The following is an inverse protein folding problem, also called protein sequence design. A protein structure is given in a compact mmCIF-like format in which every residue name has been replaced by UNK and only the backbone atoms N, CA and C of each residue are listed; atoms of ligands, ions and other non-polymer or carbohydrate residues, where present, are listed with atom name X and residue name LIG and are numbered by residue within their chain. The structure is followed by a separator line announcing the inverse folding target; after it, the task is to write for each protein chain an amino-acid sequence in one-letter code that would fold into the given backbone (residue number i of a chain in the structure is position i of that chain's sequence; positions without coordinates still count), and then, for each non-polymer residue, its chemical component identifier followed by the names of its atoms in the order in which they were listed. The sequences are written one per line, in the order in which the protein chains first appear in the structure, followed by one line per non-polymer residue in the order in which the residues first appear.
data_IF_811208315866
#
_entry.id   IF_811208315866
#
_cell.length_a   1.000
_cell.length_b   1.000
_cell.length_c   1.000
_cell.angle_alpha   90.00
_cell.angle_beta   90.00
_cell.angle_gamma   90.00
#
_symmetry.space_group_name_H-M   'P 1'
#
loop_
_entity.id
_entity.type
_entity.pdbx_description
1 polymer ?
#
# COMPACT_ATOMS: atom_id res chain seq x y z
N UNK A 1 -20.20 5.99 -30.79
CA UNK A 1 -19.44 6.98 -30.94
C UNK A 1 -19.15 7.58 -29.48
N UNK A 2 -17.92 6.93 -29.18
CA UNK A 2 -17.77 7.83 -27.43
C UNK A 2 -16.98 8.74 -27.93
N UNK A 3 -17.87 10.18 -27.12
CA UNK A 3 -18.41 11.28 -27.25
C UNK A 3 -16.90 11.89 -26.96
N UNK A 4 -16.27 12.41 -28.27
CA UNK A 4 -15.09 13.38 -28.08
C UNK A 4 -14.52 14.47 -26.98
N UNK A 5 -16.02 14.85 -26.66
CA UNK A 5 -16.49 15.61 -25.31
C UNK A 5 -16.46 15.26 -23.68
N UNK A 6 -16.51 13.91 -24.12
CA UNK A 6 -15.83 13.04 -22.70
C UNK A 6 -14.79 12.63 -22.71
N UNK A 7 -13.65 12.25 -23.98
CA UNK A 7 -12.05 12.77 -23.92
C UNK A 7 -11.75 13.45 -23.68
N UNK A 8 -12.81 15.14 -24.50
CA UNK A 8 -11.94 16.13 -23.76
C UNK A 8 -12.70 16.44 -22.09
N UNK A 9 -12.70 16.23 -21.22
CA UNK A 9 -13.41 16.26 -19.65
C UNK A 9 -12.19 15.53 -19.18
N UNK A 10 -11.93 14.58 -19.10
CA UNK A 10 -10.88 13.38 -19.06
C UNK A 10 -9.60 14.30 -18.92
N UNK A 11 -9.45 14.52 -20.40
CA UNK A 11 -7.88 15.41 -20.80
C UNK A 11 -7.52 15.88 -19.78
N UNK A 12 -8.07 17.22 -19.42
CA UNK A 12 -7.63 18.32 -18.39
C UNK A 12 -6.67 17.77 -17.20
N UNK A 13 -7.58 16.71 -16.38
CA UNK A 13 -7.16 16.20 -14.99
C UNK A 13 -5.86 15.00 -15.40
N UNK A 14 -5.69 14.49 -16.68
CA UNK A 14 -4.68 13.84 -16.64
C UNK A 14 -3.11 14.45 -17.13
N UNK A 15 -2.91 15.41 -17.63
CA UNK A 15 -1.25 15.89 -17.69
C UNK A 15 -0.82 16.65 -16.11
N UNK A 16 0.25 16.24 -15.87
CA UNK A 16 1.03 17.21 -15.28
C UNK A 16 1.10 18.24 -15.39
N UNK A 17 0.70 19.45 -16.06
CA UNK A 17 1.00 20.55 -16.41
C UNK A 17 0.24 20.69 -17.58
N UNK A 18 0.28 22.34 -17.74
CA UNK A 18 -1.03 23.15 -18.13
C UNK A 18 -1.07 22.63 -19.35
N UNK A 19 -1.94 22.34 -20.57
CA UNK A 19 -1.62 21.76 -21.92
C UNK A 19 -1.89 23.23 -22.51
N UNK A 20 -0.81 23.65 -23.54
CA UNK A 20 -0.88 24.66 -24.41
C UNK A 20 -0.93 24.55 -25.23
N UNK A 21 -1.06 23.44 -26.50
CA UNK A 21 -1.40 23.11 -27.59
C UNK A 21 -1.99 21.56 -27.97
N UNK A 22 -2.87 21.93 -28.93
CA UNK A 22 -3.21 20.47 -28.81
C UNK A 22 -3.27 20.58 -30.59
N UNK A 23 -2.51 19.28 -31.28
CA UNK A 23 -2.62 18.89 -32.91
C UNK A 23 -3.66 18.45 -33.19
N UNK A 24 -4.41 18.31 -33.86
CA UNK A 24 -5.77 17.69 -34.55
C UNK A 24 -5.13 16.72 -35.41
N UNK A 25 -5.18 15.82 -35.73
CA UNK A 25 -4.97 15.30 -37.52
C UNK A 25 -6.50 14.76 -37.71
N UNK A 26 -6.46 15.60 -39.12
CA UNK A 26 -7.96 15.24 -39.82
C UNK A 26 -7.80 13.67 -40.36
N UNK A 27 -9.47 13.42 -39.99
CA UNK A 27 -9.37 12.02 -40.55
C UNK A 27 -9.82 11.71 -41.74
N UNK A 28 -8.63 11.05 -42.48
CA UNK A 28 -8.51 10.73 -44.14
C UNK A 28 -9.69 9.59 -44.68
N UNK A 29 -10.22 9.06 -44.01
CA UNK A 29 -11.68 8.36 -44.37
C UNK A 29 -13.00 9.10 -44.48
N UNK A 30 -13.53 8.49 -45.46
CA UNK A 30 -14.75 9.22 -46.01
C UNK A 30 -15.61 9.00 -44.79
N UNK A 31 -15.87 7.67 -44.31
CA UNK A 31 -16.97 7.89 -43.26
C UNK A 31 -16.32 8.68 -41.77
N UNK A 32 -15.09 9.04 -41.70
CA UNK A 32 -14.54 9.42 -40.85
C UNK A 32 -15.09 11.13 -40.68
N UNK A 33 -15.12 11.61 -41.78
CA UNK A 33 -15.04 12.89 -42.37
C UNK A 33 -16.86 13.51 -42.10
N UNK A 34 -17.35 12.85 -42.00
CA UNK A 34 -19.36 12.62 -40.96
C UNK A 34 -19.08 13.57 -40.01
N UNK A 35 -17.69 12.78 -39.08
CA UNK A 35 -17.62 13.22 -37.46
C UNK A 35 -16.93 14.69 -37.25
N UNK A 36 -16.82 15.37 -38.80
CA UNK A 36 -16.39 17.10 -38.74
C UNK A 36 -16.51 17.83 -37.98
N UNK A 37 -18.16 17.61 -37.65
CA UNK A 37 -18.96 18.70 -37.04
C UNK A 37 -18.47 18.11 -35.45
N UNK A 38 -18.22 17.03 -34.91
CA UNK A 38 -17.72 17.10 -33.90
C UNK A 38 -16.57 17.62 -32.84
N UNK A 39 -15.62 17.84 -34.04
CA UNK A 39 -14.38 18.85 -33.42
C UNK A 39 -14.66 19.90 -33.68
N UNK A 40 -14.73 20.10 -34.77
CA UNK A 40 -15.36 21.91 -34.80
C UNK A 40 -15.79 22.74 -33.33
N UNK A 41 -16.57 21.75 -32.90
CA UNK A 41 -16.46 22.93 -31.31
C UNK A 41 -15.89 22.39 -30.44
N UNK A 42 -14.74 21.65 -30.65
CA UNK A 42 -13.33 21.43 -29.65
C UNK A 42 -12.47 23.33 -29.98
N UNK A 43 -12.15 23.32 -31.25
CA UNK A 43 -11.28 24.18 -31.76
C UNK A 43 -11.94 25.00 -31.13
N UNK A 44 -13.43 25.60 -30.83
CA UNK A 44 -14.15 27.24 -30.54
C UNK A 44 -14.21 26.94 -29.30
N UNK A 45 -14.12 26.31 -28.27
CA UNK A 45 -14.24 26.57 -27.00
C UNK A 45 -12.73 25.65 -25.99
N UNK A 46 -11.83 25.23 -26.46
CA UNK A 46 -10.57 25.34 -25.75
C UNK A 46 -9.76 26.15 -25.21
N UNK A 47 -9.25 26.15 -23.70
CA UNK A 47 -8.57 26.87 -23.00
C UNK A 47 -6.90 26.85 -23.82
N UNK A 48 -6.79 26.27 -24.94
CA UNK A 48 -5.47 26.10 -25.29
C UNK A 48 -5.50 26.26 -26.99
N UNK A 49 -4.17 26.61 -27.42
CA UNK A 49 -4.27 26.44 -28.97
C UNK A 49 -4.58 25.31 -29.50
N UNK A 50 -5.49 25.06 -30.80
CA UNK A 50 -5.51 23.88 -32.13
C UNK A 50 -5.29 24.24 -33.12
N UNK A 51 -4.11 23.59 -33.22
CA UNK A 51 -3.44 23.31 -34.52
C UNK A 51 -4.12 21.90 -35.23
N UNK A 52 -4.62 22.02 -36.61
CA UNK A 52 -5.47 21.07 -36.94
C UNK A 52 -4.65 21.08 -38.32
N UNK A 53 -4.20 19.49 -38.28
CA UNK A 53 -3.23 19.45 -39.49
C UNK A 53 -3.91 18.42 -40.79
N UNK A 54 -3.90 18.50 -41.54
CA UNK A 54 -4.40 17.94 -43.05
C UNK A 54 -3.68 17.02 -43.49
N UNK A 55 -2.77 16.19 -42.70
CA UNK A 55 -1.87 15.25 -42.79
C UNK A 55 -0.82 14.43 -41.97
N UNK A 56 -0.37 13.39 -42.04
CA UNK A 56 0.50 13.51 -40.83
C UNK A 56 2.09 14.00 -41.58
N UNK A 57 1.94 14.16 -42.50
CA UNK A 57 3.37 14.80 -43.25
C UNK A 57 3.37 16.22 -41.89
N UNK A 58 2.22 16.85 -42.20
CA UNK A 58 2.32 18.57 -41.76
C UNK A 58 2.41 18.18 -40.27
N UNK A 59 2.25 17.38 -39.44
CA UNK A 59 2.04 17.07 -38.13
C UNK A 59 3.82 17.34 -38.04
N UNK A 60 4.19 16.43 -38.82
CA UNK A 60 5.51 16.05 -38.23
C UNK A 60 6.85 17.65 -38.65
N UNK A 61 6.11 18.78 -39.28
CA UNK A 61 6.83 20.05 -38.92
C UNK A 61 6.67 20.61 -38.09
N UNK A 62 5.72 20.21 -36.90
CA UNK A 62 5.34 20.42 -35.45
C UNK A 62 6.17 19.63 -34.67
N UNK A 63 6.13 18.24 -34.63
CA UNK A 63 6.58 17.08 -33.68
C UNK A 63 7.66 15.82 -34.25
N UNK A 64 8.42 16.33 -33.76
CA UNK A 64 9.33 15.14 -34.05
C UNK A 64 9.41 13.84 -34.22
N UNK A 65 9.59 12.81 -35.21
CA UNK A 65 9.80 11.43 -35.14
C UNK A 65 9.45 10.47 -34.22
N UNK A 66 9.92 11.02 -32.97
CA UNK A 66 10.40 10.21 -31.42
C UNK A 66 9.32 10.32 -31.11
N UNK A 67 8.37 11.34 -31.06
CA UNK A 67 7.44 11.28 -30.15
C UNK A 67 6.32 11.22 -30.95
N UNK A 68 6.28 10.68 -32.00
CA UNK A 68 4.94 10.61 -33.36
C UNK A 68 5.29 8.73 -33.00
N UNK A 69 3.95 7.70 -32.51
CA UNK A 69 3.87 6.17 -32.75
C UNK A 69 3.88 6.34 -34.65
N UNK A 70 4.00 4.77 -34.89
CA UNK A 70 3.87 4.31 -36.09
C UNK A 70 2.71 4.75 -37.22
N UNK A 71 1.63 4.80 -36.71
CA UNK A 71 0.58 4.80 -37.39
C UNK A 71 0.34 6.41 -38.09
N UNK A 72 0.88 7.29 -36.93
CA UNK A 72 0.99 8.51 -37.97
C UNK A 72 2.56 8.84 -38.36
N UNK A 73 3.01 8.29 -38.89
CA UNK A 73 4.82 8.27 -39.68
C UNK A 73 5.89 8.82 -38.67
N UNK A 74 5.52 8.34 -37.35
CA UNK A 74 7.06 8.57 -36.26
C UNK A 74 7.79 7.33 -35.84
N UNK A 75 8.20 7.03 -35.30
CA UNK A 75 8.99 5.94 -34.75
C UNK A 75 8.56 5.56 -33.49
N UNK A 76 8.09 6.21 -32.37
CA UNK A 76 7.24 5.20 -31.10
C UNK A 76 7.21 3.90 -31.25
N UNK A 77 7.27 3.13 -31.03
CA UNK A 77 6.13 1.52 -31.02
C UNK A 77 5.40 1.83 -29.73
N UNK A 78 4.23 2.41 -30.12
CA UNK A 78 2.73 1.51 -29.12
C UNK A 78 2.01 0.66 -29.52
N UNK A 79 2.12 -0.11 -28.39
CA UNK A 79 0.83 -0.97 -27.99
C UNK A 79 -0.13 -0.87 -27.05
N UNK A 80 -1.12 -0.61 -27.75
CA UNK A 80 -2.90 -0.46 -26.71
C UNK A 80 -3.08 -0.92 -25.97
N UNK A 81 -2.75 -2.44 -26.12
CA UNK A 81 -3.25 -3.38 -25.32
C UNK A 81 -2.04 -3.85 -23.90
N UNK A 82 -1.24 -3.61 -24.27
CA UNK A 82 -0.04 -2.90 -23.86
C UNK A 82 -0.24 -2.40 -22.55
N UNK A 83 -0.39 -0.80 -23.24
CA UNK A 83 -0.57 0.10 -22.25
C UNK A 83 -1.39 0.53 -21.42
N UNK A 84 -2.82 -0.66 -21.56
CA UNK A 84 -4.07 -0.44 -20.91
C UNK A 84 -3.73 -1.45 -19.52
N UNK A 85 -2.87 -2.79 -20.09
CA UNK A 85 -2.29 -3.95 -18.79
C UNK A 85 -1.45 -2.88 -18.33
N UNK A 86 -0.39 -2.33 -18.41
CA UNK A 86 0.24 -2.08 -17.36
C UNK A 86 -0.48 -0.53 -16.91
N UNK A 87 -1.13 0.44 -17.12
CA UNK A 87 -1.85 1.15 -16.17
C UNK A 87 -2.91 0.49 -15.34
N UNK A 88 -3.83 -0.67 -15.35
CA UNK A 88 -4.24 -1.46 -15.15
C UNK A 88 -3.89 -2.64 -13.82
N UNK A 89 -2.34 -2.33 -14.37
CA UNK A 89 -1.89 -3.28 -13.26
C UNK A 89 -1.41 -2.32 -11.85
N UNK A 90 -0.80 -1.11 -12.72
CA UNK A 90 0.00 0.08 -10.92
C UNK A 90 -1.37 0.45 -10.69
N UNK A 91 -3.05 0.55 -11.27
CA UNK A 91 -3.87 1.45 -10.61
C UNK A 91 -3.98 0.09 -9.39
N UNK A 92 -4.18 -1.35 -9.90
CA UNK A 92 -4.08 -2.58 -9.05
C UNK A 92 -3.21 -2.74 -7.41
N UNK A 93 -2.33 -2.10 -8.15
CA UNK A 93 -0.84 -1.81 -7.12
C UNK A 93 -1.29 -0.82 -5.89
N UNK A 94 -1.90 0.36 -6.52
CA UNK A 94 -1.98 1.60 -5.76
C UNK A 94 -3.21 1.02 -4.67
N UNK A 95 -4.38 0.34 -5.35
CA UNK A 95 -5.52 -0.21 -4.56
C UNK A 95 -5.16 -0.98 -3.50
N UNK A 96 -4.03 -2.14 -3.98
CA UNK A 96 -3.55 -3.15 -2.63
C UNK A 96 -2.88 -2.24 -1.66
N UNK A 97 -2.21 -1.47 -1.55
CA UNK A 97 -1.41 -0.19 -1.05
C UNK A 97 -2.21 0.61 0.20
N UNK A 98 -3.23 1.21 -0.49
CA UNK A 98 -4.46 1.84 0.40
C UNK A 98 -5.04 0.72 0.95
N UNK A 99 -5.44 -0.61 0.84
CA UNK A 99 -6.01 -1.14 1.66
C UNK A 99 -4.79 -1.58 2.83
N UNK A 100 -3.83 -1.96 2.66
CA UNK A 100 -2.94 -2.09 3.59
C UNK A 100 -2.51 -0.50 4.66
N UNK A 101 -2.38 0.63 4.50
CA UNK A 101 -2.64 1.27 4.44
C UNK A 101 -4.21 1.57 5.62
N UNK A 102 -5.27 1.43 4.95
CA UNK A 102 -6.13 0.95 5.75
C UNK A 102 -6.31 0.21 7.24
N UNK A 103 -5.38 -0.93 6.78
CA UNK A 103 -5.23 -2.10 7.70
C UNK A 103 -4.20 -1.77 8.91
N UNK A 104 -3.31 -0.76 8.51
CA UNK A 104 -1.97 -0.09 9.83
C UNK A 104 -3.45 1.23 10.39
N UNK A 105 -3.96 1.59 9.70
CA UNK A 105 -4.81 2.74 10.55
C UNK A 105 -5.63 2.56 11.32
N UNK A 106 -5.82 1.23 11.07
CA UNK A 106 -6.83 0.41 12.23
C UNK A 106 -6.22 -0.57 13.15
N UNK A 107 -5.89 -0.99 12.96
CA UNK A 107 -4.42 -1.67 13.48
C UNK A 107 -4.08 -0.54 14.90
N UNK A 108 -3.20 0.51 14.32
CA UNK A 108 -2.46 1.48 14.85
C UNK A 108 -3.75 2.10 15.80
N UNK A 109 -4.76 1.91 15.73
CA UNK A 109 -5.84 2.65 16.84
C UNK A 109 -6.42 1.54 17.93
N UNK A 110 -6.71 0.29 17.46
CA UNK A 110 -6.27 -0.59 18.00
C UNK A 110 -5.14 -0.56 19.32
N UNK A 111 -4.04 -1.14 18.59
CA UNK A 111 -2.91 -0.74 19.83
C UNK A 111 -2.79 0.23 20.45
N UNK A 112 -3.91 1.77 20.23
CA UNK A 112 -3.58 2.92 20.97
C UNK A 112 -4.53 2.67 21.93
N UNK A 113 -5.43 2.12 21.80
CA UNK A 113 -6.58 2.22 22.56
C UNK A 113 -6.61 1.01 23.41
N UNK A 114 -5.63 -0.03 23.44
CA UNK A 114 -5.33 -1.23 24.69
C UNK A 114 -4.64 -0.72 25.52
N UNK A 115 -5.71 -0.74 27.00
CA UNK A 115 -5.34 -0.77 28.09
C UNK A 115 -4.98 -1.83 28.52
N UNK A 116 -3.47 -1.69 29.49
CA UNK A 116 -3.20 -3.26 30.07
C UNK A 116 -3.62 -3.86 31.41
N UNK A 117 -4.04 -5.09 31.12
CA UNK A 117 -5.04 -5.72 31.82
C UNK A 117 -4.18 -5.79 32.99
N UNK A 118 -4.95 -6.95 34.12
CA UNK A 118 -4.73 -6.72 35.70
C UNK A 118 -4.46 -8.32 35.77
N UNK A 119 -5.09 -9.20 34.80
CA UNK A 119 -4.61 -10.62 35.07
C UNK A 119 -3.70 -11.50 33.56
N UNK A 120 -2.96 -12.65 34.00
CA UNK A 120 -2.22 -13.00 33.11
C UNK A 120 -3.10 -13.63 31.76
N UNK A 121 -4.59 -14.13 31.85
CA UNK A 121 -5.21 -14.93 30.96
C UNK A 121 -5.35 -13.63 29.91
N UNK A 122 -6.03 -12.56 30.66
CA UNK A 122 -6.29 -11.11 29.44
C UNK A 122 -5.41 -10.84 29.18
N UNK A 123 -4.08 -10.77 29.66
CA UNK A 123 -2.57 -10.11 29.15
C UNK A 123 -2.53 -10.62 28.05
N UNK A 124 -2.04 -12.12 27.90
CA UNK A 124 -1.77 -13.23 27.53
C UNK A 124 -2.59 -13.47 25.80
N UNK A 125 -3.87 -13.41 26.03
CA UNK A 125 -5.39 -13.41 24.96
C UNK A 125 -4.68 -11.96 23.69
N UNK A 126 -4.31 -11.03 24.48
CA UNK A 126 -4.35 -9.75 23.68
C UNK A 126 -3.31 -10.03 22.78
N UNK A 127 -1.99 -9.96 23.62
CA UNK A 127 -0.65 -10.39 23.01
C UNK A 127 -0.65 -11.35 21.60
N UNK A 128 -1.42 -12.54 22.13
CA UNK A 128 -1.94 -13.83 20.88
C UNK A 128 -2.51 -12.68 19.71
N UNK A 129 -3.65 -12.35 20.05
CA UNK A 129 -5.01 -11.46 18.67
C UNK A 129 -3.99 -10.40 17.75
N UNK A 130 -3.69 -10.01 18.73
CA UNK A 130 -2.71 -8.38 17.96
C UNK A 130 -1.84 -9.20 17.41
N UNK A 131 -0.79 -10.05 17.69
CA UNK A 131 0.78 -10.75 16.97
C UNK A 131 -0.19 -11.35 15.55
N UNK A 132 -1.36 -12.17 15.88
CA UNK A 132 -1.80 -12.60 14.48
C UNK A 132 -2.22 -11.62 13.64
N UNK A 133 -2.94 -10.32 13.90
CA UNK A 133 -3.57 -9.26 13.12
C UNK A 133 -2.20 -8.66 12.71
N UNK A 134 -0.96 -8.76 13.54
CA UNK A 134 0.45 -8.11 12.55
C UNK A 134 0.70 -8.69 11.61
N UNK A 135 0.61 -10.41 11.49
CA UNK A 135 1.21 -10.91 10.73
C UNK A 135 0.45 -11.14 9.61
N UNK A 136 -1.01 -10.78 9.78
CA UNK A 136 -1.76 -10.86 8.41
C UNK A 136 -2.02 -9.79 8.22
N UNK A 137 -1.23 -8.15 8.09
CA UNK A 137 -0.52 -7.07 7.89
C UNK A 137 0.53 -7.74 7.24
N UNK A 138 1.71 -8.38 7.56
CA UNK A 138 2.69 -8.34 6.65
C UNK A 138 2.97 -9.46 6.02
N UNK A 139 1.64 -10.20 5.87
CA UNK A 139 1.43 -11.09 4.45
C UNK A 139 1.03 -10.57 3.61
N UNK A 140 0.20 -8.94 4.06
CA UNK A 140 -0.42 -8.37 2.64
C UNK A 140 0.70 -7.72 2.36
N UNK A 141 1.42 -7.40 3.28
CA UNK A 141 3.04 -6.38 2.49
C UNK A 141 3.58 -7.29 1.80
N UNK A 142 3.62 -8.70 1.99
CA UNK A 142 5.03 -9.47 1.32
C UNK A 142 4.21 -10.24 -0.04
N UNK A 143 2.80 -9.97 -0.28
CA UNK A 143 2.02 -10.58 -0.83
C UNK A 143 2.13 -9.31 -2.17
N UNK A 144 1.73 -7.59 -1.53
CA UNK A 144 1.91 -6.54 -2.80
C UNK A 144 3.37 -6.35 -3.32
N UNK A 145 4.11 -6.62 -2.15
CA UNK A 145 5.92 -6.78 -2.77
C UNK A 145 6.27 -7.51 -3.89
N UNK A 146 5.52 -8.58 -3.74
CA UNK A 146 6.18 -9.44 -5.07
C UNK A 146 5.23 -9.38 -5.68
N UNK A 147 3.96 -9.13 -6.30
CA UNK A 147 3.14 -8.42 -6.86
C UNK A 147 4.03 -7.11 -7.38
N UNK A 148 4.21 -6.00 -6.94
CA UNK A 148 5.06 -5.15 -7.57
C UNK A 148 6.27 -5.62 -7.94
N UNK A 149 7.05 -5.95 -7.63
CA UNK A 149 8.56 -6.97 -8.09
C UNK A 149 7.76 -7.69 -9.53
N UNK A 150 7.07 -8.73 -9.59
CA UNK A 150 6.76 -9.19 -10.63
C UNK A 150 6.48 -8.30 -11.48
N UNK A 151 5.90 -7.11 -11.50
CA UNK A 151 5.19 -6.47 -12.67
C UNK A 151 6.54 -4.99 -13.23
N UNK A 152 6.72 -5.11 -12.08
CA UNK A 152 8.30 -4.43 -12.69
C UNK A 152 9.21 -4.66 -13.41
N UNK A 153 9.55 -6.03 -12.99
CA UNK A 153 9.82 -7.48 -14.23
C UNK A 153 9.53 -7.14 -15.57
N UNK A 154 7.98 -7.64 -15.56
CA UNK A 154 6.85 -7.60 -16.76
C UNK A 154 7.34 -6.02 -17.39
N UNK A 155 6.74 -4.67 -16.88
CA UNK A 155 7.17 -3.84 -17.64
C UNK A 155 8.36 -3.53 -18.29
N UNK A 156 9.71 -3.76 -17.32
CA UNK A 156 11.13 -3.87 -17.90
C UNK A 156 11.35 -4.72 -19.34
N UNK A 157 10.41 -5.48 -19.33
CA UNK A 157 10.56 -6.42 -20.74
C UNK A 157 12.09 -6.90 -21.27
N UNK A 158 12.65 -7.11 -20.28
CA UNK A 158 14.22 -6.75 -19.99
C UNK A 158 14.72 -7.80 -19.22
N UNK A 159 15.56 -9.14 -18.92
CA UNK A 159 16.00 -9.91 -18.08
C UNK A 159 16.72 -8.91 -17.26
N UNK A 160 18.08 -7.68 -17.75
CA UNK A 160 18.84 -6.66 -17.16
C UNK A 160 17.96 -5.29 -17.48
N UNK A 161 18.80 -4.70 -16.32
CA UNK A 161 18.07 -3.04 -15.62
C UNK A 161 18.10 -2.63 -17.16
N UNK A 162 17.67 -1.57 -17.75
CA UNK A 162 17.66 -1.56 -19.18
C UNK A 162 18.24 0.26 -18.86
N UNK A 163 19.13 0.93 -19.87
CA UNK A 163 19.88 2.37 -19.72
C UNK A 163 18.27 3.23 -20.19
N UNK A 164 18.49 4.31 -19.28
CA UNK A 164 17.40 4.94 -19.79
C UNK A 164 17.07 5.29 -20.89
N UNK A 165 17.72 5.51 -22.28
CA UNK A 165 17.58 5.62 -23.17
C UNK A 165 16.84 4.04 -24.46
N UNK A 166 17.10 3.33 -23.73
CA UNK A 166 16.23 1.52 -23.89
C UNK A 166 14.55 1.85 -23.83
N UNK A 167 14.57 2.31 -22.70
CA UNK A 167 12.83 2.34 -22.78
C UNK A 167 12.49 3.70 -23.67
N UNK A 168 11.13 3.48 -24.26
CA UNK A 168 10.20 4.56 -23.98
C UNK A 168 9.55 5.20 -23.01
N UNK A 169 9.61 6.74 -22.97
CA UNK A 169 9.27 7.63 -22.08
C UNK A 169 8.31 7.32 -21.53
N UNK A 170 6.91 6.61 -21.59
CA UNK A 170 5.98 5.83 -21.05
C UNK A 170 6.43 4.53 -20.18
N UNK A 171 7.36 3.77 -20.93
CA UNK A 171 7.66 2.46 -19.52
C UNK A 171 9.09 3.12 -19.16
N UNK A 172 9.16 3.89 -19.21
CA UNK A 172 10.10 4.80 -17.91
C UNK A 172 9.32 5.62 -16.84
N UNK A 173 8.02 6.48 -17.04
CA UNK A 173 7.60 7.05 -16.48
C UNK A 173 6.98 5.80 -15.64
N UNK A 174 6.28 4.17 -15.85
CA UNK A 174 5.84 3.16 -15.05
C UNK A 174 6.48 2.63 -14.46
N UNK A 175 7.73 2.12 -15.10
CA UNK A 175 9.09 1.56 -14.27
C UNK A 175 9.21 2.60 -12.77
N UNK A 176 9.55 3.73 -13.07
CA UNK A 176 9.68 4.93 -11.83
C UNK A 176 8.71 4.59 -11.00
N UNK A 177 7.49 4.94 -11.34
CA UNK A 177 6.20 4.78 -10.43
C UNK A 177 5.96 3.51 -9.61
N UNK A 178 6.07 2.30 -10.01
CA UNK A 178 6.60 1.23 -9.41
C UNK A 178 7.14 1.28 -8.81
N UNK A 179 8.66 1.39 -8.97
CA UNK A 179 10.21 1.08 -8.17
C UNK A 179 9.38 2.21 -6.91
N UNK A 180 8.93 3.46 -7.27
CA UNK A 180 8.67 4.30 -6.10
C UNK A 180 7.74 3.63 -5.49
N UNK A 181 7.06 3.53 -5.58
CA UNK A 181 5.78 2.34 -4.28
C UNK A 181 6.36 1.46 -3.63
N UNK A 182 7.16 0.72 -4.82
CA UNK A 182 7.58 -0.62 -3.67
C UNK A 182 8.70 0.42 -2.58
N UNK A 183 9.21 1.24 -3.24
CA UNK A 183 10.45 2.15 -2.13
C UNK A 183 9.21 2.40 -0.70
N UNK A 184 8.20 2.88 -0.93
CA UNK A 184 7.26 3.69 -0.08
C UNK A 184 6.77 2.22 0.88
N UNK A 185 6.16 0.68 0.02
CA UNK A 185 6.28 0.14 0.85
C UNK A 185 6.90 -0.22 1.87
N UNK A 186 8.02 -0.73 1.71
CA UNK A 186 9.00 -1.08 1.98
C UNK A 186 9.74 -0.23 3.27
N UNK A 187 9.49 1.01 3.22
CA UNK A 187 9.42 2.13 4.47
C UNK A 187 8.30 2.12 5.37
N UNK A 188 7.31 2.42 4.64
CA UNK A 188 5.74 1.59 5.70
C UNK A 188 6.04 0.41 6.60
N UNK A 189 6.72 -0.57 6.03
CA UNK A 189 6.23 -1.90 6.62
C UNK A 189 7.75 -1.46 7.40
N UNK A 190 8.92 -0.82 7.32
CA UNK A 190 9.73 -1.17 8.74
C UNK A 190 9.19 0.20 9.30
N UNK A 191 8.90 1.37 9.05
CA UNK A 191 7.59 2.16 10.61
C UNK A 191 7.01 1.06 11.11
N UNK A 192 6.19 -0.11 10.66
CA UNK A 192 5.34 -0.32 11.11
C UNK A 192 5.68 -2.00 11.77
N UNK A 193 7.12 -2.44 11.58
CA UNK A 193 8.26 -2.98 12.61
C UNK A 193 8.42 -2.55 13.65
N UNK A 194 8.93 -1.40 13.75
CA UNK A 194 9.23 -0.68 14.74
C UNK A 194 8.29 0.01 15.66
N UNK A 195 7.15 -0.05 14.85
CA UNK A 195 5.86 0.92 15.76
C UNK A 195 5.32 -0.70 16.78
N UNK A 196 5.01 -1.71 16.48
CA UNK A 196 4.66 -3.16 16.94
C UNK A 196 5.96 -3.81 18.34
N UNK A 197 6.93 -3.29 17.93
CA UNK A 197 8.52 -4.14 18.35
C UNK A 197 8.23 -3.24 19.62
N UNK A 198 8.01 -2.02 19.82
CA UNK A 198 7.41 -0.80 21.09
C UNK A 198 6.76 -1.44 22.02
N UNK A 199 5.45 -1.76 20.86
CA UNK A 199 3.80 -2.29 21.67
C UNK A 199 3.70 -3.50 22.08
N UNK A 200 4.41 -4.91 21.37
CA UNK A 200 4.95 -6.22 21.58
C UNK A 200 6.09 -6.16 22.92
N UNK A 201 6.77 -5.36 23.34
CA UNK A 201 7.83 -5.03 24.33
C UNK A 201 7.30 -5.09 25.67
N UNK A 202 5.75 -3.88 25.34
CA UNK A 202 5.48 -3.21 26.57
C UNK A 202 4.30 -4.25 27.44
N UNK A 203 3.65 -4.92 26.25
CA UNK A 203 2.80 -6.13 26.51
C UNK A 203 3.23 -6.87 26.91
N UNK A 204 4.21 -7.29 26.78
CA UNK A 204 4.98 -8.45 27.23
C UNK A 204 5.55 -8.65 28.82
N UNK A 205 5.63 -7.47 28.83
CA UNK A 205 6.51 -7.03 30.05
C UNK A 205 5.46 -6.56 31.36
N UNK A 206 4.06 -6.39 30.71
CA UNK A 206 3.21 -6.47 31.27
C UNK A 206 2.54 -8.16 31.67
N UNK A 207 2.62 -8.96 30.64
CA UNK A 207 2.14 -10.34 31.08
C UNK A 207 3.32 -10.75 31.97
N UNK A 208 4.95 -10.71 32.14
CA UNK A 208 5.76 -10.53 32.98
C UNK A 208 5.38 -10.74 34.39
N UNK A 209 4.92 -8.83 34.61
CA UNK A 209 4.73 -8.39 35.69
C UNK A 209 3.35 -9.40 36.59
N UNK A 210 2.36 -9.54 35.71
CA UNK A 210 1.28 -10.31 36.16
C UNK A 210 1.57 -11.81 36.18
N UNK A 211 2.57 -12.50 35.93
CA UNK A 211 2.84 -13.50 36.30
C UNK A 211 3.68 -13.37 37.33
N UNK A 212 4.39 -12.39 37.67
CA UNK A 212 4.93 -12.64 39.25
C UNK A 212 4.19 -12.11 40.10
N UNK A 213 3.20 -11.33 39.73
CA UNK A 213 2.52 -10.95 40.98
C UNK A 213 1.45 -12.35 41.40
N UNK A 214 0.84 -13.12 40.88
CA UNK A 214 0.09 -14.02 41.17
C UNK A 214 0.84 -15.27 41.50
N UNK A 215 2.31 -15.73 40.93
CA UNK A 215 2.87 -16.26 41.67
C UNK A 215 3.40 -15.91 43.12
N UNK A 216 3.37 -14.60 43.14
CA UNK A 216 4.04 -13.84 44.59
C UNK A 216 2.83 -14.60 45.29
N UNK A 217 1.48 -14.00 44.99
CA UNK A 217 0.33 -13.83 46.10
C UNK A 217 0.09 -15.83 46.22
N UNK A 218 0.26 -16.31 45.34
CA UNK A 218 0.81 -17.72 46.04
C UNK A 218 1.87 -18.14 47.42
N UNK A 219 2.59 -17.39 46.99
CA UNK A 219 4.14 -17.89 48.00
C UNK A 219 3.80 -17.01 49.50
N UNK A 220 2.99 -15.70 49.21
CA UNK A 220 2.29 -14.80 50.61
C UNK A 220 1.29 -16.27 51.31
N UNK A 221 0.35 -16.05 50.20
CA UNK A 221 -0.63 -17.22 51.26
C UNK A 221 -0.53 -18.86 51.58
N UNK A 222 0.86 -19.39 50.80
CA UNK A 222 1.49 -20.05 51.69
C UNK A 222 2.07 -20.33 52.75
N UNK A 223 2.97 -19.03 52.77
CA UNK A 223 3.44 -18.40 54.08
C UNK A 223 3.17 -17.91 55.66
N UNK A 224 1.68 -17.31 55.23
CA UNK A 224 0.36 -17.57 55.92
C UNK A 224 0.06 -18.43 56.46
N UNK A 225 -0.28 -19.54 55.77
CA UNK A 225 -0.81 -20.66 56.02
C UNK A 225 0.25 -21.29 57.06
N UNK A 226 1.64 -21.75 56.42
CA UNK A 226 2.90 -22.23 57.37
C UNK A 226 2.70 -21.66 58.84
N UNK A 227 2.84 -20.25 58.75
CA UNK A 227 2.89 -19.52 60.13
C UNK A 227 1.85 -19.75 61.15
N UNK A 228 0.36 -19.85 60.90
CA UNK A 228 -0.96 -20.03 61.44
C UNK A 228 -1.13 -21.64 61.75
N UNK A 229 -0.19 -22.63 60.99
CA UNK A 229 -0.31 -23.76 60.95
C UNK A 229 0.93 -24.13 62.29
N UNK A 230 2.33 -23.26 62.23
CA UNK A 230 3.27 -23.41 63.22
C UNK A 230 2.39 -23.07 64.57
N UNK A 231 1.37 -21.59 64.43
CA UNK A 231 1.34 -20.86 65.68
C UNK A 231 0.36 -21.98 66.42
N UNK A 232 -0.74 -22.78 65.75
CA UNK A 232 -1.25 -23.52 65.96
C UNK A 232 -0.95 -24.96 67.03
N UNK A 233 0.17 -25.06 66.40
CA UNK A 233 0.81 -26.36 67.01
C UNK A 233 1.78 -26.02 68.35
N UNK A 234 2.23 -24.84 68.16
CA UNK A 234 2.90 -24.44 69.22
C UNK A 234 1.57 -23.77 70.49
N UNK A 235 0.29 -23.23 70.34
CA UNK A 235 -0.30 -23.02 71.20
C UNK A 235 -1.52 -24.60 72.04
N UNK A 236 -0.97 -25.90 71.34
CA UNK A 236 -1.73 -27.21 71.43
C UNK A 236 -0.58 -27.21 72.32
N UNK A 237 0.62 -27.08 72.12
CA UNK A 237 2.04 -27.52 73.31
C UNK A 237 1.58 -27.00 74.29
N UNK A 238 1.44 -25.27 74.18
CA UNK A 238 1.04 -24.77 75.55
C UNK A 238 0.32 -24.99 76.45
N UNK A 239 -0.78 -25.26 75.55
CA UNK A 239 -2.21 -25.94 76.35
C UNK A 239 -2.11 -26.89 76.91
N UNK A 240 -0.79 -28.34 76.84
CA UNK A 240 -0.58 -29.06 77.03
C UNK A 240 -1.36 -30.56 76.52
N UNK A 241 -2.30 -30.16 75.48
CA UNK A 241 -3.15 -31.00 74.32
C UNK A 241 -2.42 -32.11 74.02
N UNK A 242 -0.81 -31.92 73.65
CA UNK A 242 -0.23 -33.13 72.95
C UNK A 242 0.44 -33.91 74.15
N UNK A 243 0.45 -34.00 75.66
CA UNK A 243 0.51 -33.98 76.28
C UNK A 243 -0.04 -35.60 76.72
N UNK A 244 -0.90 -36.14 76.13
CA UNK A 244 -2.49 -37.33 76.30
C UNK A 244 -1.69 -38.02 75.15
N UNK A 245 -0.16 -39.08 75.80
CA UNK A 245 -0.25 -40.50 75.44
C UNK A 245 0.68 -41.00 76.50
#
# INVERSE_FOLDING_TARGET
MVDIAFAYFRFQNSFPGPVRVVFLLKPEGVLQRALEVGYRGITENCKYKVVVCQSSLELRHYIGPDCLTMDVGGVLKYNHLEWVQHRMDIERMKSSAAVIAQSLSEFGRCLKETELPNDVETTARILEIQTAERDAIKEDFRISIRKGLSLLRHVRQLDVKPEHEQLSPTRLHNVTAIERMLIQLEETERSFDTFWARHEKRLTQCLQLRRFEETFRKVGALVEIFYSAFLFVCILDLIGINKLQ
#
